data_IF_620817380986
#
_entry.id   IF_620817380986
#
_cell.length_a   1.000
_cell.length_b   1.000
_cell.length_c   1.000
_cell.angle_alpha   90.00
_cell.angle_beta   90.00
_cell.angle_gamma   90.00
#
_symmetry.space_group_name_H-M   'P 1'
#
loop_
_entity.id
_entity.type
_entity.pdbx_description
1 polymer ?
#
# COMPACT_ATOMS: atom_id res chain seq x y z
N UNK A 1 -15.36 9.45 23.54
CA UNK A 1 -14.04 8.96 23.46
C UNK A 1 -13.29 8.75 22.05
N UNK A 2 -14.67 8.43 20.97
CA UNK A 2 -14.48 8.18 19.82
C UNK A 2 -14.26 9.75 18.89
N UNK A 3 -14.68 10.39 19.58
CA UNK A 3 -14.66 11.88 18.70
C UNK A 3 -13.41 12.81 19.03
N UNK A 4 -12.16 12.33 19.03
CA UNK A 4 -11.20 13.15 19.21
C UNK A 4 -10.82 13.55 17.76
N UNK A 5 -9.93 14.76 17.98
CA UNK A 5 -9.62 15.17 16.98
C UNK A 5 -8.28 14.25 16.15
N UNK A 6 -7.53 14.09 17.09
CA UNK A 6 -6.64 13.14 16.75
C UNK A 6 -6.81 11.91 16.54
N UNK A 7 -7.58 11.43 16.68
CA UNK A 7 -8.43 10.16 16.04
C UNK A 7 -8.62 10.36 14.36
N UNK A 8 -9.47 11.40 14.64
CA UNK A 8 -10.11 11.53 13.18
C UNK A 8 -8.40 12.51 11.88
N UNK A 9 -7.44 12.55 13.05
CA UNK A 9 -6.40 12.80 11.81
C UNK A 9 -5.36 11.99 11.63
N UNK A 10 -6.06 10.31 12.31
CA UNK A 10 -4.98 9.39 11.73
C UNK A 10 -5.94 8.23 10.96
N UNK A 11 -7.01 8.37 10.55
CA UNK A 11 -7.69 7.88 9.52
C UNK A 11 -7.72 6.31 9.76
N UNK A 12 -8.19 6.12 10.88
CA UNK A 12 -7.86 4.68 11.36
C UNK A 12 -8.28 3.29 10.47
N UNK A 13 -9.37 3.47 9.63
CA UNK A 13 -9.83 2.16 8.88
C UNK A 13 -8.56 2.36 7.68
N UNK A 14 -7.75 2.78 7.17
CA UNK A 14 -6.82 2.83 6.40
C UNK A 14 -5.48 1.97 6.91
N UNK A 15 -5.16 2.08 8.28
CA UNK A 15 -4.08 1.19 8.58
C UNK A 15 -3.85 0.10 8.40
N UNK A 16 -5.36 -0.66 7.93
CA UNK A 16 -5.38 -2.21 8.38
C UNK A 16 -4.52 -2.39 6.54
N UNK A 17 -3.81 -1.76 5.44
CA UNK A 17 -3.63 -2.11 4.57
C UNK A 17 -2.62 -2.28 4.35
N UNK A 18 -1.59 -1.55 5.55
CA UNK A 18 0.20 -1.35 5.43
C UNK A 18 0.15 -2.86 6.21
N UNK A 19 -0.35 -3.32 7.33
CA UNK A 19 0.17 -5.29 7.80
C UNK A 19 -0.02 -5.88 6.60
N UNK A 20 -0.88 -6.02 5.53
CA UNK A 20 -0.64 -6.95 4.29
C UNK A 20 0.13 -6.63 3.48
N UNK A 21 0.77 -5.72 3.49
CA UNK A 21 2.13 -5.29 2.55
C UNK A 21 3.10 -6.26 3.12
N UNK A 22 3.38 -5.54 4.17
CA UNK A 22 4.59 -5.98 5.55
C UNK A 22 4.40 -7.64 5.13
N UNK A 23 3.80 -8.31 5.27
CA UNK A 23 3.56 -9.48 6.00
C UNK A 23 3.71 -10.02 4.51
N UNK A 24 3.33 -9.75 2.82
CA UNK A 24 3.76 -10.25 1.67
C UNK A 24 5.86 -10.28 1.48
N UNK A 25 6.15 -9.02 1.65
CA UNK A 25 7.28 -9.01 1.72
C UNK A 25 7.97 -9.71 2.58
N UNK A 26 7.75 -9.65 3.76
CA UNK A 26 8.23 -11.22 4.66
C UNK A 26 8.30 -12.46 4.89
N UNK A 27 6.40 -12.58 4.06
CA UNK A 27 6.22 -14.34 3.37
C UNK A 27 7.49 -14.24 2.52
N UNK A 28 7.90 -13.46 0.95
CA UNK A 28 8.53 -13.37 -0.13
C UNK A 28 9.89 -13.65 0.53
N UNK A 29 10.14 -13.14 1.59
CA UNK A 29 11.86 -13.20 2.33
C UNK A 29 12.00 -15.01 2.88
N UNK A 30 10.81 -14.99 3.60
CA UNK A 30 11.05 -16.12 4.11
C UNK A 30 10.84 -17.52 3.31
N UNK A 31 9.73 -17.40 2.61
CA UNK A 31 9.63 -18.65 1.61
C UNK A 31 10.23 -19.11 0.53
N UNK A 32 11.17 -18.19 -0.11
CA UNK A 32 11.80 -18.25 -1.57
C UNK A 32 13.67 -17.98 -1.06
N UNK A 33 14.14 -17.53 -0.10
CA UNK A 33 15.14 -17.84 0.59
C UNK A 33 15.57 -18.83 1.19
N UNK A 34 16.53 -19.42 0.81
CA UNK A 34 17.47 -20.60 1.52
C UNK A 34 18.93 -20.21 2.54
N UNK A 35 18.74 -18.71 2.98
CA UNK A 35 19.62 -18.26 3.23
C UNK A 35 19.73 -18.52 5.17
N UNK A 36 20.87 -19.70 4.87
CA UNK A 36 21.43 -20.72 6.43
C UNK A 36 21.15 -19.33 7.80
N UNK A 37 21.04 -18.16 7.69
CA UNK A 37 21.43 -17.63 8.64
C UNK A 37 20.32 -16.69 9.09
N UNK A 38 19.24 -17.20 8.54
CA UNK A 38 17.33 -16.47 8.23
C UNK A 38 16.99 -17.06 9.88
N UNK A 39 17.19 -17.92 10.10
CA UNK A 39 16.56 -18.65 11.65
C UNK A 39 16.76 -17.66 12.45
N UNK A 40 17.14 -16.23 12.99
CA UNK A 40 17.04 -15.28 13.58
C UNK A 40 15.72 -14.60 12.99
N UNK A 41 15.96 -13.86 12.01
CA UNK A 41 14.81 -13.37 11.22
C UNK A 41 13.67 -14.03 11.13
N UNK A 42 13.39 -15.32 11.06
CA UNK A 42 11.66 -15.93 10.92
C UNK A 42 11.18 -16.35 11.74
N UNK A 43 11.47 -15.06 13.11
CA UNK A 43 10.55 -15.24 14.23
C UNK A 43 9.36 -13.80 14.11
N UNK A 44 8.02 -14.34 14.67
CA UNK A 44 6.94 -13.60 14.88
C UNK A 44 7.82 -12.32 15.43
N UNK A 45 8.24 -12.09 16.07
CA UNK A 45 8.48 -10.72 16.75
C UNK A 45 8.95 -10.06 15.72
N UNK A 46 10.34 -10.58 14.75
CA UNK A 46 10.31 -9.19 13.97
C UNK A 46 9.29 -8.39 12.84
N UNK A 47 8.94 -9.82 12.36
CA UNK A 47 7.34 -9.31 11.93
C UNK A 47 6.63 -8.60 12.55
N UNK A 48 6.44 -8.77 13.39
CA UNK A 48 5.77 -7.60 14.82
C UNK A 48 6.26 -6.40 14.39
N UNK A 49 7.69 -6.35 14.71
CA UNK A 49 8.62 -4.73 14.78
C UNK A 49 8.25 -3.83 13.44
N UNK A 50 8.87 -4.94 12.57
CA UNK A 50 7.94 -4.38 11.11
C UNK A 50 6.98 -3.95 10.83
N UNK A 51 5.66 -4.89 10.85
CA UNK A 51 4.51 -4.05 10.72
C UNK A 51 4.39 -3.07 11.90
N UNK A 52 4.53 -2.83 13.11
CA UNK A 52 4.48 -1.79 14.39
C UNK A 52 5.14 -0.55 13.43
N UNK A 53 6.48 -0.92 12.95
CA UNK A 53 7.46 0.35 12.61
C UNK A 53 6.54 1.14 11.41
N UNK A 54 6.17 0.04 10.11
CA UNK A 54 5.58 0.10 9.03
C UNK A 54 3.87 1.66 9.36
N UNK A 55 3.29 0.90 10.10
CA UNK A 55 2.64 1.82 10.82
C UNK A 55 2.49 3.44 11.21
N UNK A 56 3.58 3.43 12.38
CA UNK A 56 4.12 4.76 12.74
C UNK A 56 4.50 5.48 11.78
N UNK A 57 5.34 5.06 10.51
CA UNK A 57 5.61 5.52 9.50
C UNK A 57 4.64 6.36 8.44
N UNK A 58 3.56 5.46 8.03
CA UNK A 58 2.07 5.31 7.62
C UNK A 58 1.65 6.61 8.44
N UNK A 59 1.29 6.79 9.45
CA UNK A 59 0.58 7.49 10.57
C UNK A 59 1.16 8.95 10.72
N UNK A 60 2.58 8.83 10.84
CA UNK A 60 3.48 10.17 10.29
C UNK A 60 3.33 10.52 8.70
N UNK A 61 2.90 9.56 7.73
CA UNK A 61 2.57 10.59 6.42
C UNK A 61 1.07 10.81 6.71
N UNK A 62 0.08 10.44 6.90
CA UNK A 62 -1.31 10.91 7.38
C UNK A 62 -1.08 12.15 8.01
N UNK A 63 -0.26 12.92 9.14
CA UNK A 63 -0.39 13.68 9.93
C UNK A 63 0.62 14.52 9.11
N UNK A 64 2.00 14.20 8.11
CA UNK A 64 2.15 15.21 7.54
C UNK A 64 1.41 15.55 6.34
N UNK A 65 0.58 15.03 5.80
CA UNK A 65 -0.69 15.49 4.63
C UNK A 65 -1.91 16.20 5.22
N UNK A 66 -1.73 16.18 6.19
CA UNK A 66 -2.85 17.86 6.53
C UNK A 66 -2.35 18.77 7.55
N UNK A 67 -0.59 18.26 7.56
CA UNK A 67 0.13 19.35 8.07
C UNK A 67 0.48 20.37 7.00
N UNK A 68 0.71 19.95 5.67
CA UNK A 68 1.35 21.20 4.74
C UNK A 68 -0.01 21.32 3.97
N UNK A 69 -1.23 20.42 3.74
CA UNK A 69 -2.40 20.69 3.62
C UNK A 69 -3.21 21.91 4.34
N UNK A 70 -2.49 22.66 5.35
CA UNK A 70 -3.39 23.62 6.23
C UNK A 70 -4.28 24.51 5.07
N UNK A 71 -3.65 25.12 4.33
CA UNK A 71 -4.13 26.19 3.71
C UNK A 71 -5.06 25.57 2.94
N UNK A 72 -5.08 24.63 2.21
CA UNK A 72 -6.01 23.93 0.74
C UNK A 72 -7.11 23.82 1.72
N UNK A 73 -7.16 22.74 2.76
CA UNK A 73 -8.38 21.97 3.57
C UNK A 73 -8.86 23.05 4.50
N UNK A 74 -7.97 24.83 4.83
CA UNK A 74 -9.22 25.28 5.61
C UNK A 74 -9.99 26.18 4.28
N UNK A 75 -9.90 26.21 2.98
CA UNK A 75 -10.75 26.59 1.74
C UNK A 75 -11.70 25.74 1.82
N UNK A 76 -11.22 24.25 1.50
CA UNK A 76 -11.99 23.19 0.98
C UNK A 76 -12.65 22.39 1.97
N UNK A 77 -12.20 22.09 2.90
CA UNK A 77 -12.69 21.15 4.15
C UNK A 77 -12.49 21.74 5.79
N UNK A 78 -12.97 22.70 5.99
CA UNK A 78 -12.69 23.47 6.98
C UNK A 78 -12.95 22.90 8.44
N UNK A 79 -13.78 22.24 8.53
CA UNK A 79 -14.00 21.16 9.77
C UNK A 79 -12.81 19.72 9.76
N UNK A 80 -11.37 19.96 9.16
CA UNK A 80 -10.56 19.04 9.40
C UNK A 80 -10.18 19.67 10.83
N UNK A 81 -9.11 18.53 11.16
CA UNK A 81 -8.62 19.09 12.91
C UNK A 81 -7.63 19.97 12.66
N UNK A 82 -7.02 20.27 11.62
CA UNK A 82 -5.99 21.31 11.79
C UNK A 82 -6.27 22.83 11.47
N UNK A 83 -7.45 22.91 10.00
CA UNK A 83 -7.47 23.62 9.66
C UNK A 83 -8.88 24.49 10.59
N UNK A 84 -9.86 23.85 11.21
CA UNK A 84 -10.64 24.11 12.67
C UNK A 84 -10.11 24.54 13.62
N UNK A 85 -8.50 24.57 14.20
CA UNK A 85 -7.94 24.69 15.15
C UNK A 85 -8.14 24.21 16.63
N UNK A 86 -8.86 22.75 16.22
CA UNK A 86 -8.97 21.56 16.97
C UNK A 86 -7.26 20.82 17.72
N UNK A 87 -6.54 20.76 16.92
CA UNK A 87 -5.16 20.38 17.04
C UNK A 87 -4.74 21.39 16.08
N UNK A 88 -3.43 22.01 17.11
CA UNK A 88 -2.39 23.42 16.90
C UNK A 88 -1.67 22.34 16.29
N UNK A 89 -0.99 23.46 14.79
CA UNK A 89 -0.47 23.16 14.20
C UNK A 89 1.23 22.78 14.36
N UNK A 90 1.11 23.20 15.97
CA UNK A 90 2.70 22.55 16.62
C UNK A 90 2.38 21.04 17.27
N UNK A 91 1.44 21.26 17.55
CA UNK A 91 1.38 19.84 17.92
C UNK A 91 1.09 18.89 16.71
N UNK A 92 0.40 18.79 15.71
CA UNK A 92 0.73 18.20 14.78
C UNK A 92 2.23 17.73 13.85
N UNK A 93 2.98 18.66 13.94
CA UNK A 93 4.38 18.68 14.06
C UNK A 93 5.02 17.73 14.88
N UNK A 94 4.56 18.03 16.30
CA UNK A 94 5.18 17.29 17.29
C UNK A 94 4.76 15.88 16.91
N UNK A 95 3.71 15.28 17.00
CA UNK A 95 3.11 14.12 16.58
C UNK A 95 3.61 13.41 15.00
N UNK A 96 3.66 14.25 14.52
CA UNK A 96 4.60 13.35 12.63
C UNK A 96 6.34 13.10 13.18
N UNK A 97 6.57 14.47 13.66
CA UNK A 97 7.90 13.82 14.44
C UNK A 97 8.29 12.78 15.43
N UNK A 98 7.42 12.56 16.13
CA UNK A 98 7.38 11.33 17.13
C UNK A 98 6.63 10.08 16.30
N UNK A 99 6.17 10.29 15.60
CA UNK A 99 5.41 8.89 14.52
C UNK A 99 6.93 8.67 13.60
N UNK A 100 7.60 9.43 13.40
CA UNK A 100 8.68 8.73 12.25
C UNK A 100 9.74 8.37 13.14
N UNK A 101 9.68 9.27 14.17
CA UNK A 101 10.98 8.80 15.21
C UNK A 101 10.95 7.70 15.96
N UNK A 102 9.57 6.74 16.29
CA UNK A 102 8.88 5.31 16.38
C UNK A 102 9.80 4.70 15.42
N UNK A 103 9.00 4.89 14.49
CA UNK A 103 9.12 3.73 13.37
C UNK A 103 10.90 3.77 12.77
N UNK A 104 11.54 4.60 12.57
CA UNK A 104 13.07 4.75 12.49
C UNK A 104 14.19 3.85 13.55
N UNK A 105 13.38 4.33 14.94
CA UNK A 105 13.68 3.01 16.26
C UNK A 105 13.04 2.20 15.91
N UNK A 106 12.18 1.47 15.47
CA UNK A 106 12.12 -0.06 15.39
C UNK A 106 12.49 -0.52 13.95
N UNK A 107 12.32 0.42 13.02
CA UNK A 107 13.61 -0.32 11.91
C UNK A 107 15.10 -0.37 12.07
N UNK A 108 15.60 -0.08 13.31
CA UNK A 108 17.14 -0.21 13.58
C UNK A 108 17.10 -1.93 14.28
N UNK A 109 16.06 -2.02 15.06
CA UNK A 109 15.72 -3.33 15.58
C UNK A 109 15.78 -4.35 14.66
N UNK A 110 15.41 -4.12 13.75
CA UNK A 110 15.30 -4.85 12.43
C UNK A 110 16.18 -4.94 11.55
N UNK A 111 17.09 -4.57 11.68
CA UNK A 111 18.52 -4.27 10.67
C UNK A 111 18.50 -2.93 9.86
N UNK A 112 19.83 -2.96 9.19
CA UNK A 112 20.21 -1.81 8.68
C UNK A 112 19.88 -1.64 7.61
N UNK A 113 19.35 -2.88 6.52
CA UNK A 113 18.69 -2.65 5.91
C UNK A 113 16.96 -2.08 5.63
N UNK A 114 16.40 -2.43 6.73
CA UNK A 114 14.75 -1.83 6.92
C UNK A 114 15.13 -0.76 7.65
N UNK A 115 16.42 -0.02 8.51
CA UNK A 115 16.55 1.55 8.52
C UNK A 115 16.48 1.91 7.04
N UNK A 116 17.59 1.56 6.49
CA UNK A 116 17.85 1.98 4.79
C UNK A 116 16.54 2.30 4.19
N UNK A 117 15.38 1.32 4.53
CA UNK A 117 14.41 2.07 3.47
C UNK A 117 13.30 2.26 4.24
N UNK A 118 13.32 2.54 5.17
CA UNK A 118 12.08 3.33 6.11
C UNK A 118 12.80 5.01 6.07
N UNK A 119 14.31 5.02 5.92
CA UNK A 119 14.18 6.34 5.24
C UNK A 119 13.84 6.90 4.11
N UNK A 120 14.18 5.94 3.46
CA UNK A 120 13.61 6.24 1.76
C UNK A 120 11.85 6.26 1.76
N UNK A 121 11.51 5.31 2.67
CA UNK A 121 10.18 5.83 2.46
C UNK A 121 9.48 6.60 3.52
N UNK A 122 10.38 7.71 4.25
CA UNK A 122 10.35 8.93 4.86
C UNK A 122 10.24 10.03 3.88
N UNK A 123 11.23 10.05 3.23
CA UNK A 123 11.86 10.71 1.64
C UNK A 123 10.21 10.73 0.99
N UNK A 124 10.24 9.76 0.45
CA UNK A 124 9.24 9.68 -0.11
C UNK A 124 7.85 10.12 0.33
N UNK A 125 7.64 9.95 1.53
CA UNK A 125 6.26 10.41 2.21
C UNK A 125 6.29 11.88 2.46
N UNK A 126 7.66 12.51 2.30
CA UNK A 126 7.63 14.13 2.52
C UNK A 126 7.80 14.98 1.33
N UNK A 127 8.61 13.96 0.29
CA UNK A 127 8.33 14.43 -1.16
C UNK A 127 7.15 14.57 -1.26
N UNK A 128 6.13 13.45 -1.42
CA UNK A 128 4.66 13.69 -2.07
C UNK A 128 3.85 14.75 -0.95
N UNK A 129 3.62 14.99 0.19
CA UNK A 129 3.30 15.59 0.73
C UNK A 129 3.45 17.43 0.50
N UNK A 130 4.65 17.64 0.68
CA UNK A 130 5.45 18.82 0.34
C UNK A 130 5.63 19.78 -1.11
N UNK A 131 5.79 18.34 -1.90
CA UNK A 131 6.13 19.30 -3.29
C UNK A 131 5.39 18.83 -4.67
N UNK A 132 4.67 17.37 -4.85
CA UNK A 132 4.54 17.12 -5.60
C UNK A 132 2.93 16.98 -5.70
N UNK A 133 2.07 17.50 -5.00
CA UNK A 133 0.50 17.25 -4.32
C UNK A 133 0.11 17.44 -5.83
N UNK A 134 -0.19 18.62 -6.63
CA UNK A 134 -0.56 19.20 -7.26
C UNK A 134 -0.06 18.70 -8.62
N UNK A 135 1.03 18.18 -8.83
CA UNK A 135 1.84 17.71 -10.26
C UNK A 135 1.60 16.46 -11.13
N UNK A 136 2.18 16.15 -12.45
CA UNK A 136 2.15 14.64 -12.92
C UNK A 136 2.68 13.62 -12.06
N UNK A 137 3.58 14.21 -11.69
CA UNK A 137 4.43 12.78 -10.79
C UNK A 137 3.80 11.84 -9.37
N UNK A 138 2.34 12.96 -9.27
CA UNK A 138 1.51 12.52 -7.88
C UNK A 138 1.51 10.91 -7.66
N UNK A 139 1.26 10.44 -8.56
CA UNK A 139 0.52 8.78 -8.86
C UNK A 139 1.49 7.91 -8.78
N UNK A 140 2.74 8.37 -9.77
CA UNK A 140 4.13 7.50 -9.26
C UNK A 140 4.74 7.40 -8.20
N UNK A 141 4.87 8.79 -7.83
CA UNK A 141 5.48 8.39 -6.06
C UNK A 141 4.78 7.67 -4.89
N UNK A 142 3.57 8.13 -5.09
CA UNK A 142 2.22 7.29 -4.51
C UNK A 142 2.76 5.74 -4.39
N UNK A 143 2.44 5.23 -6.26
CA UNK A 143 2.75 3.76 -6.27
C UNK A 143 4.03 3.37 -5.78
N UNK A 144 5.28 4.23 -5.57
CA UNK A 144 6.67 4.06 -5.64
C UNK A 144 6.74 3.65 -4.06
N UNK A 145 5.76 4.35 -3.24
CA UNK A 145 6.24 4.63 -1.44
C UNK A 145 5.08 3.23 -1.06
N UNK A 146 3.94 2.70 -1.74
CA UNK A 146 3.73 1.45 -1.32
C UNK A 146 4.40 0.17 -1.99
N UNK A 147 4.83 0.56 -2.99
CA UNK A 147 6.20 -0.63 -3.90
C UNK A 147 7.18 -0.85 -2.88
N UNK A 148 7.97 0.42 -2.28
CA UNK A 148 8.96 0.81 -1.42
C UNK A 148 8.66 -0.25 -0.05
N UNK A 149 7.09 -0.19 0.93
CA UNK A 149 6.39 -0.36 1.85
C UNK A 149 6.64 -2.60 1.62
N UNK A 150 6.32 -2.91 0.77
CA UNK A 150 6.84 -4.56 0.45
C UNK A 150 8.13 -4.85 0.55
N UNK A 151 8.92 -3.73 0.10
CA UNK A 151 10.08 -4.53 0.16
C UNK A 151 10.53 -3.98 1.57
N UNK A 152 10.23 -2.71 2.07
CA UNK A 152 10.39 -2.54 3.40
C UNK A 152 9.85 -4.40 4.14
N UNK A 153 8.89 -4.69 4.25
CA UNK A 153 8.63 -6.14 4.69
C UNK A 153 9.96 -7.25 4.45
N UNK A 154 10.49 -7.20 3.22
CA UNK A 154 11.72 -7.85 2.63
C UNK A 154 12.43 -7.91 2.94
N UNK A 155 13.17 -6.29 3.38
CA UNK A 155 14.66 -6.14 3.66
C UNK A 155 15.16 -6.90 4.89
N UNK A 156 14.49 -7.55 5.67
CA UNK A 156 15.32 -7.93 6.81
C UNK A 156 15.70 -9.08 6.58
N UNK A 157 16.60 -9.79 6.07
CA UNK A 157 16.36 -10.39 5.05
C UNK A 157 18.03 -10.24 4.78
N UNK A 158 18.53 -8.76 4.42
CA UNK A 158 20.15 -8.56 4.79
C UNK A 158 20.65 -8.15 6.10
N UNK A 159 19.75 -8.20 6.73
CA UNK A 159 20.69 -8.46 8.33
C UNK A 159 20.96 -7.09 9.03
N UNK A 160 22.01 -7.27 10.27
CA UNK A 160 22.34 -6.04 10.44
C UNK A 160 23.58 -5.46 9.56
N UNK A 161 24.22 -5.90 8.52
CA UNK A 161 25.16 -5.85 7.80
C UNK A 161 24.95 -5.54 6.11
N UNK A 162 24.61 -4.57 5.86
CA UNK A 162 24.24 -4.23 4.32
C UNK A 162 25.76 -5.28 3.82
N UNK A 163 25.94 -6.00 3.95
CA UNK A 163 27.09 -6.41 2.77
C UNK A 163 26.98 -6.65 1.07
N UNK A 164 27.56 -4.97 0.33
CA UNK A 164 26.95 -5.00 -0.47
C UNK A 164 27.42 -6.20 -1.63
N UNK A 165 29.04 -7.03 -1.16
CA UNK A 165 29.25 -7.78 -1.94
C UNK A 165 28.37 -9.18 -1.63
N UNK A 166 27.93 -9.37 -0.65
CA UNK A 166 26.79 -10.46 -0.61
C UNK A 166 25.92 -9.90 -1.41
N UNK A 167 24.78 -8.46 -1.45
CA UNK A 167 23.91 -8.44 -2.36
C UNK A 167 24.18 -8.90 -3.74
N UNK A 168 25.41 -8.14 -4.28
CA UNK A 168 25.94 -8.23 -5.66
C UNK A 168 26.01 -10.00 -5.79
N UNK A 169 26.83 -10.71 -5.17
CA UNK A 169 26.70 -11.89 -5.64
C UNK A 169 25.94 -13.12 -5.39
N UNK A 170 24.71 -12.81 -4.52
CA UNK A 170 23.56 -13.06 -4.40
C UNK A 170 22.56 -13.10 -5.29
N UNK A 171 22.70 -11.63 -5.46
CA UNK A 171 21.40 -11.29 -6.48
C UNK A 171 21.62 -10.94 -8.03
N UNK A 172 23.40 -10.60 -8.40
CA UNK A 172 23.69 -10.70 -9.84
C UNK A 172 24.56 -11.75 -9.94
N UNK A 173 25.33 -12.19 -9.62
CA UNK A 173 26.64 -12.99 -10.08
C UNK A 173 25.75 -14.39 -10.07
N UNK A 174 25.29 -14.93 -9.27
CA UNK A 174 24.27 -16.40 -9.06
C UNK A 174 23.67 -16.47 -10.29
N UNK A 175 23.82 -15.99 -11.87
CA UNK A 175 22.78 -16.09 -12.63
C UNK A 175 22.49 -17.33 -13.15
N UNK A 176 23.16 -17.91 -12.33
CA UNK A 176 23.73 -19.72 -13.20
C UNK A 176 22.30 -20.34 -12.00
N UNK A 177 22.07 -19.82 -10.80
CA UNK A 177 21.43 -20.51 -9.91
C UNK A 177 19.33 -19.75 -10.39
N UNK A 178 18.76 -20.95 -10.89
CA UNK A 178 17.61 -20.04 -10.88
C UNK A 178 16.28 -19.83 -10.16
N UNK A 179 16.77 -20.64 -8.40
CA UNK A 179 15.98 -20.27 -7.21
C UNK A 179 16.14 -18.80 -7.07
N UNK A 180 17.32 -18.06 -7.54
CA UNK A 180 17.94 -16.40 -7.20
C UNK A 180 16.98 -15.67 -7.72
N UNK A 181 17.33 -16.43 -9.26
CA UNK A 181 16.50 -15.45 -10.35
C UNK A 181 15.37 -15.44 -10.49
N UNK A 182 14.53 -16.50 -10.40
CA UNK A 182 13.07 -16.15 -10.08
C UNK A 182 12.62 -15.47 -8.98
N UNK A 183 13.15 -14.99 -7.18
CA UNK A 183 13.12 -14.55 -6.93
C UNK A 183 13.04 -12.99 -6.89
N UNK A 184 14.14 -12.46 -7.75
CA UNK A 184 14.31 -11.28 -7.99
C UNK A 184 12.85 -10.51 -8.83
N UNK A 185 12.99 -12.05 -9.65
CA UNK A 185 11.19 -11.51 -11.03
C UNK A 185 9.84 -11.00 -10.05
N UNK A 186 10.26 -12.22 -8.98
CA UNK A 186 8.79 -12.33 -7.90
C UNK A 186 8.72 -10.99 -7.38
N UNK A 187 10.30 -10.33 -7.07
CA UNK A 187 9.97 -9.05 -5.89
C UNK A 187 9.65 -7.90 -7.25
N UNK A 188 9.97 -8.17 -8.78
CA UNK A 188 9.85 -6.46 -9.27
C UNK A 188 7.89 -7.00 -9.88
N UNK A 189 8.07 -8.36 -9.99
CA UNK A 189 6.66 -8.42 -10.22
C UNK A 189 5.51 -8.11 -8.95
N UNK A 190 5.49 -8.41 -8.04
CA UNK A 190 4.57 -8.02 -6.58
C UNK A 190 4.86 -6.33 -6.57
N UNK A 191 6.52 -5.75 -6.74
CA UNK A 191 6.20 -4.36 -6.42
C UNK A 191 5.73 -3.54 -7.18
N UNK A 192 5.88 -3.65 -8.84
CA UNK A 192 5.56 -3.35 -10.13
C UNK A 192 3.70 -3.32 -10.16
N UNK A 193 3.38 -4.61 -9.51
CA UNK A 193 1.77 -4.97 -9.25
C UNK A 193 1.27 -3.63 -8.38
N UNK A 194 1.99 -3.83 -7.44
CA UNK A 194 1.15 -2.82 -6.27
C UNK A 194 1.51 -1.36 -6.54
N UNK A 195 2.54 -1.12 -7.49
CA UNK A 195 2.97 0.38 -8.07
C UNK A 195 1.71 0.33 -8.89
N UNK A 196 1.41 -0.28 -9.98
CA UNK A 196 0.58 -0.10 -10.96
C UNK A 196 -1.23 0.44 -10.56
N UNK A 197 -1.21 -0.74 -9.28
CA UNK A 197 -2.64 -0.44 -8.63
C UNK A 197 -2.80 0.63 -8.01
N UNK A 198 -2.15 1.25 -7.26
CA UNK A 198 -2.01 2.63 -6.45
C UNK A 198 -1.72 3.31 -7.71
N UNK A 199 -1.17 3.95 -8.54
CA UNK A 199 -0.97 4.48 -9.83
C UNK A 199 -2.41 4.89 -9.95
N UNK A 200 -2.89 3.61 -10.37
CA UNK A 200 -4.13 3.67 -11.36
C UNK A 200 -5.28 4.36 -10.01
N UNK A 201 -5.38 3.77 -9.18
CA UNK A 201 -5.95 4.28 -7.75
C UNK A 201 -6.17 5.80 -7.74
N UNK A 202 -5.14 6.48 -7.52
CA UNK A 202 -4.98 7.90 -7.43
C UNK A 202 -5.13 8.74 -8.89
N UNK A 203 -5.29 7.90 -10.35
CA UNK A 203 -5.61 8.72 -11.36
C UNK A 203 -6.70 8.70 -11.48
N UNK A 204 -7.41 7.83 -11.19
CA UNK A 204 -9.13 7.71 -10.93
C UNK A 204 -9.77 9.03 -9.55
N UNK A 205 -8.97 8.74 -8.94
CA UNK A 205 -9.20 10.16 -7.50
C UNK A 205 -9.05 11.06 -8.28
N UNK A 206 -8.19 11.54 -8.76
CA UNK A 206 -7.67 12.94 -10.09
C UNK A 206 -8.61 13.24 -11.08
N UNK A 207 -9.37 12.24 -11.34
CA UNK A 207 -9.55 12.66 -12.49
C UNK A 207 -11.21 12.88 -12.68
N UNK A 208 -11.89 12.20 -11.00
CA UNK A 208 -13.33 12.93 -10.24
C UNK A 208 -12.90 13.94 -10.39
N UNK A 209 -12.30 14.81 -9.80
CA UNK A 209 -12.47 16.74 -9.52
C UNK A 209 -12.35 17.42 -10.57
N UNK A 210 -12.22 17.03 -11.59
CA UNK A 210 -12.07 17.30 -12.98
C UNK A 210 -12.82 17.05 -13.75
N UNK A 211 -13.68 15.61 -13.49
CA UNK A 211 -14.84 15.41 -14.88
C UNK A 211 -16.37 16.13 -14.20
N UNK A 212 -16.20 15.96 -12.99
CA UNK A 212 -16.84 16.66 -12.25
C UNK A 212 -17.36 18.27 -11.89
N UNK A 213 -16.03 18.66 -12.00
CA UNK A 213 -16.40 20.52 -12.77
C UNK A 213 -16.53 20.23 -14.17
N UNK A 214 -16.19 19.48 -14.98
CA UNK A 214 -16.43 20.24 -16.55
C UNK A 214 -17.36 19.00 -17.52
N UNK A 215 -18.70 18.54 -16.41
CA UNK A 215 -19.71 17.68 -16.91
C UNK A 215 -19.08 16.56 -17.96
N UNK A 216 -17.89 16.19 -18.03
CA UNK A 216 -17.75 14.96 -18.83
C UNK A 216 -18.32 13.64 -19.00
N UNK A 217 -18.66 12.70 -19.96
CA UNK A 217 -19.36 11.35 -19.62
C UNK A 217 -18.21 10.64 -18.81
N UNK A 218 -18.78 10.56 -17.63
CA UNK A 218 -17.88 10.18 -16.23
C UNK A 218 -17.97 8.33 -16.79
N UNK A 219 -19.29 7.80 -16.84
CA UNK A 219 -19.50 6.38 -17.02
C UNK A 219 -18.43 5.70 -18.21
N UNK A 220 -18.03 6.58 -19.32
CA UNK A 220 -17.34 6.47 -20.57
C UNK A 220 -15.76 6.46 -19.65
N UNK A 221 -15.38 7.03 -19.23
CA UNK A 221 -14.55 7.19 -18.35
C UNK A 221 -13.95 5.92 -17.56
N UNK A 222 -14.94 5.50 -16.49
CA UNK A 222 -14.90 4.48 -15.43
C UNK A 222 -14.95 3.40 -16.51
N UNK A 223 -15.62 2.53 -17.49
CA UNK A 223 -15.57 1.69 -18.33
C UNK A 223 -14.30 1.49 -18.99
N UNK A 224 -13.35 2.49 -19.69
CA UNK A 224 -12.29 2.46 -19.70
C UNK A 224 -11.02 1.86 -18.93
N UNK A 225 -11.29 2.65 -18.20
CA UNK A 225 -10.55 2.07 -16.59
C UNK A 225 -10.34 1.15 -15.79
N UNK A 226 -11.88 0.45 -15.88
CA UNK A 226 -12.37 -1.01 -15.40
C UNK A 226 -11.50 -1.46 -16.58
N UNK A 227 -11.80 -1.53 -18.18
CA UNK A 227 -10.87 -2.36 -19.29
C UNK A 227 -9.13 -2.27 -19.20
N UNK A 228 -8.90 -1.67 -18.52
CA UNK A 228 -7.15 -1.31 -18.42
C UNK A 228 -7.02 -1.95 -17.21
N UNK A 229 -7.97 -1.92 -15.96
CA UNK A 229 -7.73 -2.88 -15.19
C UNK A 229 -7.70 -3.94 -14.83
N UNK A 230 -8.73 -4.74 -15.94
CA UNK A 230 -8.85 -6.26 -16.40
C UNK A 230 -7.63 -6.29 -17.59
N UNK A 231 -7.14 -6.12 -17.63
CA UNK A 231 -5.53 -6.09 -18.45
C UNK A 231 -4.44 -6.39 -18.01
N UNK A 232 -4.47 -5.42 -16.97
CA UNK A 232 -3.26 -5.19 -15.88
C UNK A 232 -3.36 -6.54 -15.40
N UNK A 233 -4.56 -7.27 -14.90
CA UNK A 233 -5.15 -8.32 -13.61
C UNK A 233 -4.05 -9.08 -14.78
N UNK A 234 -4.73 -9.50 -15.86
CA UNK A 234 -4.55 -10.87 -16.83
C UNK A 234 -2.90 -10.45 -16.72
N UNK A 235 -2.39 -9.71 -17.14
CA UNK A 235 -0.79 -9.22 -17.26
C UNK A 235 -0.25 -9.94 -16.24
N UNK A 236 -0.82 -9.42 -14.74
CA UNK A 236 -0.16 -9.96 -13.42
C UNK A 236 -0.30 -11.82 -13.54
N UNK A 237 -1.78 -12.21 -13.88
CA UNK A 237 -2.22 -13.41 -13.81
C UNK A 237 -0.89 -14.20 -14.63
N UNK A 238 -1.16 -13.95 -15.83
CA UNK A 238 0.05 -14.41 -16.53
C UNK A 238 2.15 -14.67 -16.43
N UNK A 239 1.95 -13.74 -15.70
CA UNK A 239 3.67 -13.31 -15.19
C UNK A 239 3.51 -14.15 -13.78
N UNK A 240 2.34 -14.40 -12.97
CA UNK A 240 2.17 -14.86 -11.72
C UNK A 240 1.81 -16.82 -12.38
N UNK A 241 1.86 -17.35 -13.13
CA UNK A 241 1.50 -18.64 -13.36
C UNK A 241 3.04 -19.06 -13.82
N UNK A 242 3.60 -18.26 -13.89
CA UNK A 242 4.99 -18.22 -14.90
C UNK A 242 6.39 -18.33 -13.74
N UNK A 243 6.11 -17.11 -12.89
CA UNK A 243 6.97 -17.17 -11.68
C UNK A 243 6.72 -17.44 -10.10
N UNK A 244 5.49 -17.84 -9.59
CA UNK A 244 5.07 -18.23 -8.47
C UNK A 244 4.75 -19.71 -8.14
N UNK A 245 5.79 -20.14 -6.86
CA UNK A 245 5.52 -21.76 -6.46
C UNK A 245 4.16 -21.99 -6.68
N UNK A 246 3.56 -21.32 -6.61
CA UNK A 246 1.86 -22.12 -5.69
C UNK A 246 0.71 -21.35 -6.58
N UNK A 247 0.64 -22.23 -8.18
CA UNK A 247 0.51 -21.74 -9.12
C UNK A 247 -0.99 -21.94 -8.61
N UNK A 248 -1.74 -22.63 -8.24
CA UNK A 248 -3.22 -23.29 -7.94
C UNK A 248 -3.55 -22.49 -7.13
N UNK A 249 -3.29 -21.82 -5.80
CA UNK A 249 -3.78 -21.16 -4.96
C UNK A 249 -3.60 -19.88 -5.53
N UNK A 250 -2.70 -19.29 -6.23
CA UNK A 250 -2.60 -18.15 -7.18
C UNK A 250 -3.45 -18.12 -8.02
N UNK A 251 -3.66 -19.04 -9.17
CA UNK A 251 -5.58 -18.46 -9.89
C UNK A 251 -6.25 -18.67 -9.24
N UNK A 252 -6.64 -19.46 -8.06
CA UNK A 252 -8.19 -19.02 -7.09
C UNK A 252 -8.09 -17.87 -6.28
N UNK A 253 -7.22 -17.63 -5.99
CA UNK A 253 -7.26 -15.75 -5.23
C UNK A 253 -7.35 -15.11 -6.76
N UNK A 254 -6.67 -14.96 -7.48
CA UNK A 254 -7.03 -14.33 -8.55
C UNK A 254 -8.19 -14.09 -9.08
N UNK A 255 -8.79 -14.97 -9.88
CA UNK A 255 -10.23 -15.46 -10.13
C UNK A 255 -11.10 -14.75 -9.27
N UNK A 256 -11.16 -15.06 -7.34
CA UNK A 256 -11.82 -14.06 -6.89
C UNK A 256 -11.61 -12.33 -6.56
N UNK A 257 -9.84 -12.41 -7.01
CA UNK A 257 -10.14 -10.90 -6.85
C UNK A 257 -10.67 -9.99 -8.59
N UNK A 258 -10.88 -10.78 -9.64
CA UNK A 258 -11.38 -10.12 -10.97
C UNK A 258 -12.32 -10.50 -10.20
N UNK A 259 -13.52 -11.18 -10.57
CA UNK A 259 -14.96 -10.83 -9.56
C UNK A 259 -15.42 -10.06 -8.47
N UNK A 260 -14.13 -9.56 -7.80
CA UNK A 260 -14.58 -8.78 -6.79
C UNK A 260 -14.69 -7.13 -6.93
N UNK A 261 -13.52 -7.23 -8.14
CA UNK A 261 -12.96 -5.82 -8.93
C UNK A 261 -13.73 -5.57 -10.09
N UNK A 262 -14.34 -6.41 -10.61
CA UNK A 262 -15.78 -6.27 -11.59
C UNK A 262 -16.75 -5.85 -11.12
N UNK A 263 -16.84 -6.46 -9.53
CA UNK A 263 -18.41 -6.11 -9.25
C UNK A 263 -18.42 -4.63 -8.48
N UNK A 264 -16.95 -4.08 -8.09
CA UNK A 264 -17.13 -2.83 -7.07
C UNK A 264 -16.75 -1.62 -8.92
N UNK A 265 -16.26 -2.13 -9.97
CA UNK A 265 -16.77 -1.30 -10.88
C UNK A 265 -18.35 -1.07 -11.81
N UNK A 266 -18.65 -2.61 -11.58
CA UNK A 266 -19.90 -2.54 -12.47
C UNK A 266 -20.89 -1.75 -11.04
N UNK A 267 -20.65 -1.09 -9.77
CA UNK A 267 -21.58 -0.90 -8.80
C UNK A 267 -21.28 0.66 -9.01
N UNK A 268 -19.92 0.96 -9.09
CA UNK A 268 -19.51 2.15 -9.39
C UNK A 268 -20.11 2.85 -10.85
N UNK A 269 -20.19 2.38 -11.91
CA UNK A 269 -20.87 2.51 -12.94
C UNK A 269 -22.53 2.82 -12.78
N UNK A 270 -22.98 2.01 -12.25
CA UNK A 270 -24.73 2.32 -12.04
C UNK A 270 -24.70 3.19 -11.11
N UNK A 271 -23.47 3.61 -10.31
CA UNK A 271 -24.35 4.65 -9.18
C UNK A 271 -23.73 5.87 -9.95
N UNK A 272 -23.07 6.04 -10.90
CA UNK A 272 -22.46 7.32 -11.89
C UNK A 272 -23.60 7.26 -12.71
N UNK A 273 -24.56 6.54 -13.38
CA UNK A 273 -25.93 6.37 -14.66
C UNK A 273 -27.03 7.14 -13.57
N UNK A 274 -27.02 6.97 -12.25
CA UNK A 274 -27.76 7.83 -11.52
C UNK A 274 -27.99 8.99 -10.99
N UNK A 275 -26.67 9.67 -11.81
CA UNK A 275 -26.48 11.06 -11.51
C UNK A 275 -25.60 11.16 -10.35
N UNK A 276 -25.34 10.13 -9.08
CA UNK A 276 -24.79 10.26 -7.95
C UNK A 276 -23.21 10.35 -8.03
N UNK A 277 -22.74 11.16 -9.06
CA UNK A 277 -21.22 10.98 -9.23
C UNK A 277 -20.28 11.43 -8.65
N UNK A 278 -20.08 12.01 -7.57
CA UNK A 278 -19.89 12.32 -6.23
C UNK A 278 -19.44 10.91 -5.45
N UNK A 279 -20.61 10.62 -4.92
CA UNK A 279 -20.68 9.47 -4.46
C UNK A 279 -20.04 7.81 -5.32
N UNK A 280 -20.42 8.10 -6.41
CA UNK A 280 -19.83 7.01 -7.31
C UNK A 280 -18.24 6.68 -7.23
N UNK A 281 -17.27 7.69 -7.23
CA UNK A 281 -15.96 7.69 -7.23
C UNK A 281 -15.39 7.58 -6.19
N UNK A 282 -16.12 8.32 -4.94
CA UNK A 282 -15.68 7.92 -2.96
C UNK A 282 -16.37 6.14 -2.88
N UNK A 283 -17.09 5.68 -3.75
CA UNK A 283 -17.72 4.58 -3.44
C UNK A 283 -15.88 3.41 -4.10
N UNK A 284 -16.01 4.41 -5.25
CA UNK A 284 -14.72 3.53 -5.77
C UNK A 284 -13.36 3.24 -5.75
N UNK A 285 -12.85 4.59 -5.07
CA UNK A 285 -11.80 5.14 -4.51
C UNK A 285 -11.70 3.81 -3.05
N UNK A 286 -12.53 4.38 -2.31
CA UNK A 286 -12.84 3.65 -0.92
C UNK A 286 -12.58 2.03 -1.07
N UNK A 287 -13.49 1.22 -1.83
CA UNK A 287 -13.45 -0.46 -2.26
C UNK A 287 -11.85 -0.43 -2.76
N UNK A 288 -11.30 0.30 -3.65
CA UNK A 288 -9.57 0.01 -4.77
C UNK A 288 -8.96 0.48 -3.28
N UNK A 289 -9.13 0.85 -1.67
CA UNK A 289 -8.13 1.27 -1.10
C UNK A 289 -7.95 -0.16 -0.25
N UNK A 290 -9.52 -0.90 0.24
CA UNK A 290 -9.60 -2.23 0.94
C UNK A 290 -8.96 -3.78 -0.26
N UNK A 291 -8.97 -3.28 -1.75
CA UNK A 291 -8.72 -4.38 -2.25
C UNK A 291 -7.02 -4.35 -2.42
N UNK A 292 -6.60 -3.35 -1.79
CA UNK A 292 -4.98 -3.59 -1.42
C UNK A 292 -4.77 -4.72 -0.88
N UNK A 293 -5.10 -5.02 0.14
CA UNK A 293 -5.53 -6.56 1.01
C UNK A 293 -5.77 -7.71 0.38
N UNK A 294 -6.54 -7.37 -0.34
CA UNK A 294 -6.98 -8.89 -1.31
C UNK A 294 -5.75 -9.15 -2.03
N UNK A 295 -5.28 -7.97 -2.97
CA UNK A 295 -4.20 -7.85 -3.78
C UNK A 295 -2.81 -8.80 -3.55
N UNK A 296 -2.43 -8.58 -2.13
CA UNK A 296 -1.36 -8.91 -1.45
C UNK A 296 -1.81 -10.53 -1.14
N UNK A 297 -2.92 -10.83 -1.02
CA UNK A 297 -3.47 -12.07 -0.59
C UNK A 297 -3.42 -13.16 -1.37
N UNK A 298 -3.41 -12.28 -3.22
CA UNK A 298 -3.38 -12.99 -4.37
C UNK A 298 -1.56 -13.56 -4.42
N UNK A 299 -1.35 -12.40 -4.04
CA UNK A 299 0.61 -13.03 -4.15
C UNK A 299 1.11 -13.91 -2.88
N UNK A 300 0.64 -13.46 -1.76
CA UNK A 300 0.91 -14.29 -0.53
C UNK A 300 0.50 -16.14 -1.19
N UNK A 301 -0.69 -16.35 -1.68
CA UNK A 301 -1.39 -17.26 -1.98
C UNK A 301 -0.29 -18.06 -3.07
N UNK A 302 0.13 -17.04 -4.12
CA UNK A 302 1.23 -17.63 -4.78
C UNK A 302 2.87 -18.25 -4.20
N UNK A 303 3.07 -17.38 -3.05
CA UNK A 303 4.52 -17.56 -2.86
C UNK A 303 4.39 -18.36 -1.54
N UNK A 304 3.32 -18.56 -0.99
CA UNK A 304 3.30 -19.36 1.01
C UNK A 304 2.11 -19.91 0.84
N UNK A 305 1.01 -20.11 -0.44
CA UNK A 305 -0.07 -20.93 -0.15
C UNK A 305 -1.49 -20.47 0.59
N UNK A 306 -2.22 -21.55 0.31
CA UNK A 306 -3.85 -21.02 0.79
C UNK A 306 -4.11 -19.93 2.40
N UNK A 307 -3.25 -21.08 3.22
CA UNK A 307 -3.62 -20.80 4.69
C UNK A 307 -2.72 -19.26 4.58
N UNK A 308 -1.86 -18.71 4.45
CA UNK A 308 -1.00 -17.50 5.02
C UNK A 308 -2.37 -16.18 4.16
N UNK A 309 -2.31 -16.79 2.74
CA UNK A 309 -3.28 -15.78 2.12
C UNK A 309 -4.76 -15.70 2.54
N UNK A 310 -5.22 -16.49 3.30
CA UNK A 310 -6.65 -16.45 3.70
C UNK A 310 -6.59 -15.29 5.10
N UNK A 311 -5.28 -15.71 6.07
CA UNK A 311 -5.27 -14.84 7.30
C UNK A 311 -5.21 -13.71 7.11
N UNK A 312 -4.46 -13.07 5.94
CA UNK A 312 -3.95 -12.38 5.10
C UNK A 312 -5.28 -11.70 4.83
N UNK A 313 -6.40 -11.96 3.96
CA UNK A 313 -8.02 -11.43 3.68
C UNK A 313 -8.42 -10.87 4.70
N UNK A 314 -8.54 -11.68 6.57
CA UNK A 314 -9.41 -11.27 7.27
C UNK A 314 -9.10 -10.22 7.70
N UNK A 315 -7.74 -9.16 6.96
CA UNK A 315 -7.64 -7.95 7.51
C UNK A 315 -8.06 -6.97 6.76
N UNK A 316 -9.08 -7.30 5.69
CA UNK A 316 -10.09 -6.61 5.23
C UNK A 316 -11.55 -6.51 6.20
N UNK A 317 -11.58 -7.06 7.28
CA UNK A 317 -12.70 -7.00 8.14
C UNK A 317 -12.51 -5.90 8.74
N UNK A 318 -11.60 -5.33 9.46
CA UNK A 318 -11.13 -4.36 10.12
C UNK A 318 -12.11 -3.33 9.69
N UNK A 319 -11.36 -3.05 8.66
CA UNK A 319 -11.67 -1.65 8.05
C UNK A 319 -13.32 -2.01 7.50
N UNK A 320 -13.71 -2.21 7.00
CA UNK A 320 -15.05 -2.77 6.67
C UNK A 320 -16.21 -2.37 7.95
N UNK A 321 -15.83 -2.58 9.03
CA UNK A 321 -16.58 -2.20 10.20
C UNK A 321 -16.46 -0.90 10.76
N UNK A 322 -15.29 -0.63 10.97
CA UNK A 322 -14.33 0.96 11.64
C UNK A 322 -15.04 2.06 10.80
N UNK A 323 -14.82 1.73 9.21
CA UNK A 323 -15.46 2.56 8.10
C UNK A 323 -16.97 3.19 7.99
N UNK A 324 -17.78 1.99 8.49
CA UNK A 324 -19.17 2.70 9.35
C UNK A 324 -18.77 4.23 10.53
N UNK A 325 -17.82 4.25 11.01
CA UNK A 325 -18.07 5.10 12.46
C UNK A 325 -16.48 6.11 11.89
N UNK A 326 -15.65 5.96 10.94
CA UNK A 326 -14.30 6.70 10.93
C UNK A 326 -14.75 7.14 9.12
N UNK A 327 -14.30 8.29 8.93
CA UNK A 327 -14.05 7.96 7.85
C UNK A 327 -12.62 8.07 7.06
N UNK A 328 -13.02 7.25 5.40
CA UNK A 328 -11.90 6.54 4.91
C UNK A 328 -10.94 7.49 3.95
N UNK A 329 -12.21 8.80 3.58
CA UNK A 329 -11.40 10.31 2.93
C UNK A 329 -11.30 11.01 3.40
#
# INVERSE_FOLDING_TARGET
MLNSPYLRLLRIPNIFTIPSNIILGYLIAISLTNVSNLEEGRNVFTLLILITSSIFLYLGGLVSNDYFDEKIDSVERPGRPIPSGSVSKKNALLILVFFFLIGLSLSTIAGAASLLVSVLLIIGILTYNYKIKNGFFRPYLMGLIRGLNILYGFSFVFGSSINFQTLSDNFFMNYQNTEYHNLFWIVVLVTMAMFFHVLLLTHISKKEAIDAAEGRNLVSGMRKHCYFYLTYVATIGFFGCVLLPHVIEFLFFISFYVVIISLVFQTAIKKAKKLEISESVQFLVKNMILIIILLDSVFIAGVSGFIPSLLTCLLIIPPIVLSKRFSMT
#
